data_IF_437022005872
#
_entry.id   IF_437022005872
#
_cell.length_a   1.000
_cell.length_b   1.000
_cell.length_c   1.000
_cell.angle_alpha   90.00
_cell.angle_beta   90.00
_cell.angle_gamma   90.00
#
_symmetry.space_group_name_H-M   'P 1'
#
loop_
_entity.id
_entity.type
_entity.pdbx_description
1 polymer ?
#
# COMPACT_ATOMS: atom_id res chain seq x y z
N UNK A 1 -8.31 8.24 40.09
CA UNK A 1 -8.28 8.11 38.22
C UNK A 1 -6.85 7.54 38.31
N UNK A 2 -6.14 8.42 38.48
CA UNK A 2 -4.54 8.12 37.51
C UNK A 2 -4.14 6.12 37.97
N UNK A 3 -3.99 5.94 39.41
CA UNK A 3 -4.16 4.52 39.03
C UNK A 3 -4.63 3.49 38.71
N UNK A 4 -5.71 4.05 38.64
CA UNK A 4 -7.21 2.96 37.21
C UNK A 4 -6.55 2.84 36.36
N UNK A 5 -5.81 3.73 35.78
CA UNK A 5 -5.64 4.12 34.26
C UNK A 5 -4.27 3.40 34.43
N UNK A 6 -3.08 3.43 35.34
CA UNK A 6 -2.38 2.56 35.37
C UNK A 6 -2.27 1.05 35.05
N UNK A 7 -2.93 0.77 35.82
CA UNK A 7 -2.94 -1.06 36.09
C UNK A 7 -4.10 -1.11 34.98
N UNK A 8 -4.97 -0.92 34.25
CA UNK A 8 -5.40 -0.99 32.73
C UNK A 8 -4.59 -0.70 31.77
N UNK A 9 -3.38 0.13 31.60
CA UNK A 9 -2.71 -0.04 30.66
C UNK A 9 -1.21 -1.18 30.91
N UNK A 10 -1.07 -1.65 32.39
CA UNK A 10 -0.01 -2.90 32.11
C UNK A 10 -1.11 -4.16 31.98
N UNK A 11 -1.75 -4.25 32.23
CA UNK A 11 -2.83 -5.02 31.97
C UNK A 11 -3.12 -5.45 30.43
N UNK A 12 -3.10 -4.36 29.70
CA UNK A 12 -3.35 -4.39 28.23
C UNK A 12 -2.30 -4.29 27.40
N UNK A 13 -0.86 -4.25 28.00
CA UNK A 13 0.60 -3.88 27.06
C UNK A 13 0.63 -5.98 26.62
N UNK A 14 0.35 -6.83 26.90
CA UNK A 14 0.45 -8.04 26.50
C UNK A 14 -1.04 -8.79 26.25
N UNK A 15 -1.72 -8.60 26.21
CA UNK A 15 -2.84 -8.93 25.86
C UNK A 15 -2.88 -9.09 24.16
N UNK A 16 -3.27 -10.18 23.36
CA UNK A 16 -3.86 -10.17 21.72
C UNK A 16 -4.74 -9.37 22.17
N UNK A 17 -4.97 -8.40 20.85
CA UNK A 17 -5.52 -7.44 20.77
C UNK A 17 -6.54 -7.88 19.17
N UNK A 18 -7.95 -8.12 19.20
CA UNK A 18 -8.82 -8.24 18.18
C UNK A 18 -9.17 -7.08 17.64
N UNK A 19 -8.75 -6.81 16.58
CA UNK A 19 -9.56 -5.27 16.19
C UNK A 19 -10.44 -5.73 14.59
N UNK A 20 -11.81 -5.64 15.27
CA UNK A 20 -13.11 -6.17 14.26
C UNK A 20 -14.06 -5.11 14.41
N UNK A 21 -14.11 -4.87 12.89
CA UNK A 21 -14.53 -3.62 11.75
C UNK A 21 -16.14 -4.04 11.04
N UNK A 22 -17.29 -3.80 12.45
CA UNK A 22 -18.87 -4.39 12.41
C UNK A 22 -19.27 -3.63 10.96
N UNK A 23 -19.27 -2.54 10.60
CA UNK A 23 -19.45 -1.98 9.20
C UNK A 23 -18.40 -1.58 8.07
N UNK A 24 -17.55 -2.80 7.89
CA UNK A 24 -16.47 -2.95 6.93
C UNK A 24 -16.78 -4.03 6.03
N UNK A 25 -17.90 -3.63 5.33
CA UNK A 25 -18.36 -4.31 4.45
C UNK A 25 -17.32 -4.64 2.80
N UNK A 26 -15.90 -4.58 2.83
CA UNK A 26 -14.80 -5.35 2.20
C UNK A 26 -14.45 -6.54 2.91
N UNK A 27 -14.53 -7.28 2.13
CA UNK A 27 -13.64 -8.36 1.90
C UNK A 27 -11.85 -7.96 1.84
N UNK A 28 -10.64 -8.57 2.36
CA UNK A 28 -9.89 -8.31 2.26
C UNK A 28 -9.49 -8.99 0.49
N UNK A 29 -10.32 -9.66 0.05
CA UNK A 29 -9.95 -10.07 -1.08
C UNK A 29 -10.71 -8.90 -1.96
N UNK A 30 -11.99 -8.35 -1.77
CA UNK A 30 -12.31 -6.63 -2.55
C UNK A 30 -11.09 -5.67 -2.49
N UNK A 31 -10.66 -5.40 -1.36
CA UNK A 31 -9.62 -4.48 -1.39
C UNK A 31 -8.31 -4.80 -2.22
N UNK A 32 -8.06 -6.07 -1.69
CA UNK A 32 -6.68 -6.21 -2.50
C UNK A 32 -7.18 -6.54 -3.87
N UNK A 33 -8.43 -6.79 -4.73
CA UNK A 33 -8.66 -6.53 -6.24
C UNK A 33 -8.79 -5.65 -6.32
N UNK A 34 -9.27 -4.51 -5.70
CA UNK A 34 -9.54 -3.30 -6.34
C UNK A 34 -8.38 -2.23 -6.16
N UNK A 35 -7.05 -2.33 -5.46
CA UNK A 35 -5.72 -2.03 -5.19
C UNK A 35 -5.27 -2.46 -5.97
N UNK A 36 -5.31 -3.77 -6.60
CA UNK A 36 -4.30 -4.16 -7.54
C UNK A 36 -4.59 -3.80 -9.02
N UNK A 37 -6.43 -4.14 -9.19
CA UNK A 37 -6.79 -3.17 -10.25
C UNK A 37 -6.43 -1.69 -10.40
N UNK A 38 -6.59 -0.72 -9.68
CA UNK A 38 -6.27 0.72 -9.26
C UNK A 38 -4.90 0.61 -10.05
N UNK A 39 -3.79 0.23 -9.03
CA UNK A 39 -2.54 -0.02 -10.00
C UNK A 39 -2.35 -0.55 -11.27
N UNK A 40 -2.81 -1.24 -12.14
CA UNK A 40 -3.18 -1.98 -12.86
C UNK A 40 -3.42 -0.86 -14.27
N UNK A 41 -4.65 -0.35 -13.55
CA UNK A 41 -4.95 1.01 -14.48
C UNK A 41 -4.08 1.91 -14.70
N UNK A 42 -3.22 2.58 -13.43
CA UNK A 42 -2.64 3.41 -13.09
C UNK A 42 -1.01 2.93 -14.60
N UNK A 43 -0.64 1.65 -14.41
CA UNK A 43 0.28 1.20 -15.38
C UNK A 43 -0.04 1.36 -16.37
N UNK A 44 -1.08 0.64 -16.93
CA UNK A 44 -1.48 1.15 -18.19
C UNK A 44 -1.49 2.34 -18.85
N UNK A 45 -1.89 3.37 -18.02
CA UNK A 45 -1.40 4.75 -18.33
C UNK A 45 0.13 5.30 -18.50
N UNK A 46 0.53 4.69 -17.87
CA UNK A 46 1.94 4.94 -17.64
C UNK A 46 2.41 4.69 -19.19
N UNK A 47 2.12 3.46 -19.45
CA UNK A 47 2.78 2.29 -21.30
C UNK A 47 1.94 3.21 -22.37
N UNK A 48 0.54 4.05 -22.40
CA UNK A 48 0.15 4.44 -23.34
C UNK A 48 0.54 5.66 -23.44
N UNK A 49 1.59 6.25 -22.86
CA UNK A 49 2.08 7.25 -23.01
C UNK A 49 3.18 7.50 -23.77
N UNK A 50 2.63 7.70 -24.91
CA UNK A 50 3.59 7.75 -26.23
C UNK A 50 4.56 8.98 -26.24
N UNK A 51 4.99 10.21 -24.99
CA UNK A 51 5.46 11.52 -24.99
C UNK A 51 6.89 10.52 -24.39
N UNK A 52 6.84 9.70 -24.13
CA UNK A 52 8.06 9.16 -23.54
C UNK A 52 8.95 8.41 -24.56
N UNK A 53 10.14 9.26 -25.05
CA UNK A 53 10.75 8.60 -26.13
C UNK A 53 11.80 7.20 -25.34
N UNK A 54 12.52 6.20 -26.43
CA UNK A 54 12.78 5.27 -26.39
C UNK A 54 14.32 5.60 -25.52
N UNK A 55 14.76 6.59 -25.21
CA UNK A 55 16.07 7.04 -24.09
C UNK A 55 15.19 7.40 -22.99
N UNK A 56 13.89 7.66 -22.39
CA UNK A 56 13.37 7.79 -21.52
C UNK A 56 12.52 6.91 -21.12
N UNK A 57 12.70 5.30 -21.61
CA UNK A 57 11.98 4.33 -20.90
C UNK A 57 12.27 3.43 -19.68
N UNK A 58 13.50 4.08 -19.21
CA UNK A 58 13.72 4.11 -17.38
C UNK A 58 12.74 4.86 -16.96
N UNK A 59 12.25 6.05 -17.42
CA UNK A 59 11.37 6.75 -16.37
C UNK A 59 9.83 6.02 -16.32
N UNK A 60 9.51 5.60 -17.68
CA UNK A 60 8.48 5.03 -17.46
C UNK A 60 8.42 3.57 -16.87
N UNK A 61 9.59 2.79 -16.26
CA UNK A 61 9.74 1.69 -15.25
C UNK A 61 9.62 2.37 -14.33
N UNK A 62 10.60 3.19 -13.78
CA UNK A 62 10.17 4.43 -12.71
C UNK A 62 8.73 4.45 -11.86
N UNK A 63 8.55 4.91 -12.87
CA UNK A 63 6.37 5.54 -12.89
C UNK A 63 6.04 4.49 -12.58
N UNK A 64 5.98 3.35 -12.80
CA UNK A 64 5.57 1.86 -12.41
C UNK A 64 6.08 1.38 -11.15
N UNK A 65 7.54 1.83 -10.89
CA UNK A 65 7.36 1.16 -9.34
C UNK A 65 6.98 1.81 -8.50
N UNK A 66 7.31 3.39 -8.70
CA UNK A 66 6.72 3.72 -7.65
C UNK A 66 5.02 4.03 -7.44
N UNK A 67 4.32 3.56 -8.67
CA UNK A 67 3.02 2.93 -8.40
C UNK A 67 2.96 1.63 -7.71
N UNK A 68 3.87 1.00 -7.35
CA UNK A 68 3.61 -0.18 -6.66
C UNK A 68 4.26 0.60 -5.09
N UNK A 69 5.10 1.35 -5.15
CA UNK A 69 5.57 1.80 -3.58
C UNK A 69 4.13 2.78 -3.38
N UNK A 70 3.51 3.41 -3.73
CA UNK A 70 1.61 3.93 -3.41
C UNK A 70 1.33 2.82 -3.10
N UNK A 71 1.10 2.18 -3.23
CA UNK A 71 0.00 1.17 -2.76
C UNK A 71 1.45 0.66 -1.90
N UNK A 72 2.19 0.35 -1.33
CA UNK A 72 2.55 -0.60 0.17
C UNK A 72 3.47 -1.09 -0.39
N UNK A 73 3.82 -1.92 -1.64
CA UNK A 73 4.15 -2.94 -2.19
C UNK A 73 5.80 -2.39 -2.58
N UNK A 74 7.05 -2.42 -1.44
CA UNK A 74 7.94 -1.98 -1.47
C UNK A 74 9.11 -2.67 -2.87
N UNK A 75 9.47 -2.49 -3.66
CA UNK A 75 9.79 -2.70 -4.86
C UNK A 75 11.52 -2.91 -4.79
N UNK A 76 11.60 -3.27 -3.33
CA UNK A 76 13.38 -3.04 -3.04
C UNK A 76 14.10 -1.53 -3.68
N UNK A 77 15.65 -1.84 -3.53
CA UNK A 77 16.21 -0.47 -3.34
C UNK A 77 17.10 -0.43 -4.59
N UNK A 78 16.86 -1.24 -5.78
CA UNK A 78 17.73 -1.36 -7.01
C UNK A 78 17.19 0.03 -7.89
N UNK A 79 16.97 1.10 -7.63
CA UNK A 79 16.80 2.20 -8.36
C UNK A 79 18.23 2.98 -9.35
N UNK A 80 19.16 1.90 -9.44
CA UNK A 80 20.25 2.07 -10.53
C UNK A 80 20.10 2.24 -11.65
N UNK A 81 18.94 3.44 -12.25
CA UNK A 81 18.94 3.60 -13.79
C UNK A 81 20.31 4.36 -14.28
#
# INVERSE_FOLDING_TARGET
MELAISLLAKRLENQPMYVHFPQLELSAKELLESTSYQALCQIREILLDDTLSDPECFQKIERIVRVFEAFGSDCGHRHDF
#
